data_IF_496186477188
#
_entry.id   IF_496186477188
#
_cell.length_a   1.000
_cell.length_b   1.000
_cell.length_c   1.000
_cell.angle_alpha   90.00
_cell.angle_beta   90.00
_cell.angle_gamma   90.00
#
_symmetry.space_group_name_H-M   'P 1'
#
loop_
_entity.id
_entity.type
_entity.pdbx_description
1 polymer ?
#
# COMPACT_ATOMS: atom_id res chain seq x y z
N UNK A 1 -7.31 22.85 13.31
CA UNK A 1 -6.53 23.21 14.59
C UNK A 1 -5.22 22.94 14.55
N UNK A 2 -4.37 23.75 13.83
CA UNK A 2 -2.80 23.08 13.98
C UNK A 2 -2.01 23.07 15.00
N UNK A 3 -1.72 21.95 15.73
CA UNK A 3 -1.08 21.69 16.88
C UNK A 3 0.26 22.26 17.04
N UNK A 4 0.31 23.08 18.33
CA UNK A 4 2.13 23.78 18.44
C UNK A 4 2.97 22.97 18.62
N UNK A 5 3.79 23.04 18.05
CA UNK A 5 5.32 22.35 18.51
C UNK A 5 5.87 22.99 20.10
N UNK A 6 6.37 21.97 20.82
CA UNK A 6 6.46 21.72 21.76
C UNK A 6 7.90 22.32 21.98
N UNK A 7 9.16 22.31 21.15
CA UNK A 7 10.41 21.87 21.53
C UNK A 7 10.59 22.52 19.71
N UNK A 8 10.63 24.35 19.63
CA UNK A 8 11.03 25.38 18.67
C UNK A 8 12.69 25.18 18.58
N UNK A 9 13.25 25.03 19.90
CA UNK A 9 14.50 25.51 19.88
C UNK A 9 15.78 24.78 18.95
N UNK A 10 15.45 23.50 18.80
CA UNK A 10 16.29 22.54 18.00
C UNK A 10 15.80 22.05 16.67
N UNK A 11 14.47 22.68 16.40
CA UNK A 11 13.72 22.59 14.69
C UNK A 11 14.52 23.67 13.55
N UNK A 12 14.05 23.33 12.78
CA UNK A 12 14.22 23.95 11.42
C UNK A 12 13.69 25.87 11.67
N UNK A 13 12.74 25.57 12.31
CA UNK A 13 11.88 26.87 12.66
C UNK A 13 13.05 28.20 13.45
N UNK A 14 13.80 27.79 13.95
CA UNK A 14 15.26 28.40 14.85
C UNK A 14 16.19 28.59 14.29
N UNK A 15 15.86 28.68 12.81
CA UNK A 15 17.29 29.07 11.44
C UNK A 15 16.78 30.09 11.25
N UNK A 16 17.38 31.17 11.95
CA UNK A 16 17.02 32.77 11.30
C UNK A 16 17.51 32.80 9.70
N UNK A 17 18.17 33.00 9.21
CA UNK A 17 18.98 32.46 7.82
C UNK A 17 18.12 32.18 7.00
N UNK A 18 17.00 31.42 7.77
CA UNK A 18 15.89 30.79 6.75
C UNK A 18 14.80 31.59 6.65
N UNK A 19 14.29 32.72 7.75
CA UNK A 19 13.13 33.34 7.43
C UNK A 19 13.68 34.61 5.76
N UNK A 20 12.51 34.55 5.04
CA UNK A 20 12.50 34.87 3.85
C UNK A 20 12.77 36.30 4.17
N UNK A 21 13.41 37.11 3.71
CA UNK A 21 13.16 38.66 3.69
C UNK A 21 11.88 39.16 2.98
N UNK A 22 11.30 40.30 3.89
CA UNK A 22 10.09 40.96 3.49
C UNK A 22 9.69 41.32 2.71
N UNK A 23 9.20 40.61 1.40
CA UNK A 23 8.93 41.40 0.15
C UNK A 23 7.37 40.65 -0.22
N UNK A 24 6.49 40.06 0.72
CA UNK A 24 4.83 39.86 0.75
C UNK A 24 4.30 40.86 0.19
N UNK A 25 3.34 40.72 -0.39
CA UNK A 25 2.72 41.95 -0.96
C UNK A 25 1.36 41.49 0.32
N UNK A 26 1.50 42.35 1.56
CA UNK A 26 0.49 41.99 2.37
C UNK A 26 -0.75 42.91 2.09
N UNK A 27 -0.75 43.90 1.18
CA UNK A 27 -1.65 44.34 1.02
C UNK A 27 -2.92 43.35 -0.06
N UNK A 28 -2.31 42.80 -0.61
CA UNK A 28 -3.26 41.64 -2.12
C UNK A 28 -3.67 40.70 -0.98
N UNK A 29 -2.67 40.06 -0.10
CA UNK A 29 -2.92 38.85 1.09
C UNK A 29 -3.61 39.21 1.62
N UNK A 30 -4.39 40.70 2.29
CA UNK A 30 -5.21 41.05 3.10
C UNK A 30 -6.80 40.94 2.08
N UNK A 31 -6.22 41.93 0.75
CA UNK A 31 -7.27 41.67 -0.29
C UNK A 31 -8.27 40.35 -0.81
N UNK A 32 -7.34 39.85 -0.42
CA UNK A 32 -7.78 38.42 -1.33
C UNK A 32 -8.36 37.32 0.10
N UNK A 33 -7.60 37.38 1.02
CA UNK A 33 -8.30 36.68 2.24
C UNK A 33 -8.72 36.96 3.70
N UNK A 34 -9.00 38.15 3.16
CA UNK A 34 -9.65 39.44 4.55
C UNK A 34 -11.26 38.76 4.56
N UNK A 35 -11.30 38.19 6.03
CA UNK A 35 -13.06 37.79 6.24
C UNK A 35 -13.73 38.88 6.69
N UNK A 36 -14.38 39.35 5.18
CA UNK A 36 -15.26 40.60 6.04
C UNK A 36 -16.52 40.00 6.57
N UNK A 37 -16.57 41.03 7.90
CA UNK A 37 -17.84 40.52 9.02
C UNK A 37 -18.59 41.15 8.41
N UNK A 38 -20.05 40.44 8.54
CA UNK A 38 -21.61 40.66 8.12
C UNK A 38 -21.96 41.59 8.85
N UNK A 39 -22.04 43.12 8.23
CA UNK A 39 -22.28 43.86 8.63
C UNK A 39 -23.92 43.64 8.56
N UNK A 40 -24.47 43.57 10.15
CA UNK A 40 -25.61 44.11 10.57
C UNK A 40 -26.19 45.43 10.73
N UNK A 41 -26.53 45.81 9.61
CA UNK A 41 -27.56 46.85 9.26
C UNK A 41 -28.73 47.34 10.60
N UNK A 42 -27.73 47.54 11.57
CA UNK A 42 -28.95 48.04 13.15
C UNK A 42 -29.86 49.28 12.16
N UNK A 43 -31.49 49.17 12.01
CA UNK A 43 -32.17 49.88 12.09
C UNK A 43 -32.79 50.31 13.60
N UNK A 44 -32.84 51.75 13.81
CA UNK A 44 -32.77 52.31 15.07
C UNK A 44 -34.53 52.44 15.15
N UNK A 45 -34.87 52.37 16.82
CA UNK A 45 -36.03 51.83 17.47
C UNK A 45 -36.38 53.58 16.82
N UNK A 46 -38.20 53.18 16.10
CA UNK A 46 -39.02 54.00 16.51
C UNK A 46 -40.55 52.84 16.76
N UNK A 47 -41.44 53.70 17.92
CA UNK A 47 -42.64 53.19 18.22
C UNK A 47 -43.70 52.23 17.76
N UNK A 48 -43.93 51.49 18.21
CA UNK A 48 -44.84 50.54 17.72
C UNK A 48 -46.17 50.85 17.41
N UNK A 49 -46.81 49.74 16.40
CA UNK A 49 -48.15 49.69 15.44
C UNK A 49 -48.38 48.49 15.92
N UNK A 50 -50.01 48.38 16.06
CA UNK A 50 -50.67 46.71 16.57
C UNK A 50 -50.44 45.65 15.65
N UNK A 51 -50.05 44.81 16.40
CA UNK A 51 -50.29 43.54 15.73
C UNK A 51 -51.48 43.07 14.52
N UNK A 52 -50.71 42.88 13.03
CA UNK A 52 -51.91 42.00 12.08
C UNK A 52 -51.22 40.21 12.41
N UNK A 53 -52.44 39.62 12.84
CA UNK A 53 -52.18 38.20 12.73
C UNK A 53 -51.23 37.74 11.35
N UNK A 54 -50.72 36.83 11.35
CA UNK A 54 -50.87 35.56 10.48
C UNK A 54 -49.46 35.81 9.09
N UNK A 55 -48.24 35.36 9.70
CA UNK A 55 -47.51 34.44 8.97
C UNK A 55 -45.89 34.05 9.97
N UNK A 56 -46.03 33.00 10.76
CA UNK A 56 -44.33 32.33 11.17
C UNK A 56 -43.70 32.33 9.82
N UNK A 57 -42.84 33.06 9.59
CA UNK A 57 -41.66 32.86 8.89
C UNK A 57 -41.41 31.05 9.33
N UNK A 58 -41.56 29.92 8.38
CA UNK A 58 -41.24 28.48 8.33
C UNK A 58 -39.70 28.37 9.44
N UNK A 59 -39.78 27.87 10.47
CA UNK A 59 -38.81 27.81 11.51
C UNK A 59 -37.71 26.57 10.05
N UNK A 60 -36.64 27.20 10.71
CA UNK A 60 -35.39 26.31 9.64
C UNK A 60 -35.49 24.91 10.62
N UNK A 61 -35.20 24.26 9.72
CA UNK A 61 -34.91 22.83 10.88
C UNK A 61 -33.41 22.64 11.91
N UNK A 62 -33.62 22.54 13.30
CA UNK A 62 -32.54 22.01 13.63
C UNK A 62 -31.80 20.86 13.97
N UNK A 63 -32.30 19.93 13.41
CA UNK A 63 -32.86 18.06 13.89
C UNK A 63 -30.81 17.79 13.14
N UNK A 64 -30.29 18.57 12.29
CA UNK A 64 -29.25 18.27 11.93
C UNK A 64 -28.05 19.18 12.24
N UNK A 65 -27.30 19.49 12.51
CA UNK A 65 -25.94 20.12 12.93
C UNK A 65 -25.51 21.10 12.02
N UNK A 66 -25.21 22.21 12.02
CA UNK A 66 -24.55 23.07 11.17
C UNK A 66 -23.38 22.43 10.01
N UNK A 67 -22.32 22.16 11.10
CA UNK A 67 -21.44 21.49 10.18
C UNK A 67 -21.76 20.12 9.26
N UNK A 68 -22.68 19.24 10.06
CA UNK A 68 -22.79 18.18 9.01
C UNK A 68 -23.83 18.83 8.11
N UNK A 69 -24.68 20.01 8.12
CA UNK A 69 -25.51 20.34 6.82
C UNK A 69 -24.66 20.70 5.94
N UNK A 70 -23.71 21.40 6.13
CA UNK A 70 -22.45 22.42 5.51
C UNK A 70 -21.63 21.21 4.54
N UNK A 71 -21.25 20.42 5.53
CA UNK A 71 -20.79 18.94 4.75
C UNK A 71 -21.52 18.21 3.81
N UNK A 72 -22.79 17.79 4.00
CA UNK A 72 -23.62 17.31 3.06
C UNK A 72 -24.24 18.15 1.92
N UNK A 73 -24.43 19.62 2.43
CA UNK A 73 -24.76 20.49 0.89
C UNK A 73 -23.45 20.37 0.03
N UNK A 74 -22.25 20.74 0.51
CA UNK A 74 -21.11 20.23 -0.07
C UNK A 74 -21.55 19.34 -1.21
N UNK A 75 -21.25 18.05 -0.30
CA UNK A 75 -21.00 17.52 -1.22
C UNK A 75 -22.24 16.91 -1.97
N UNK A 76 -23.28 16.77 -2.17
CA UNK A 76 -24.44 17.29 -2.55
C UNK A 76 -24.25 18.15 -4.04
N UNK A 77 -23.55 19.37 -3.91
CA UNK A 77 -22.76 20.15 -5.16
C UNK A 77 -21.87 19.46 -5.93
N UNK A 78 -21.17 18.49 -5.15
CA UNK A 78 -20.12 18.10 -6.04
C UNK A 78 -20.88 17.03 -7.19
N UNK A 79 -21.62 16.44 -6.35
CA UNK A 79 -22.49 15.28 -6.80
C UNK A 79 -22.89 15.89 -8.53
N UNK A 80 -23.87 16.67 -8.43
CA UNK A 80 -24.41 17.93 -9.65
C UNK A 80 -25.94 16.95 -9.89
N UNK A 81 -26.13 16.05 -9.07
CA UNK A 81 -27.35 15.23 -9.35
C UNK A 81 -28.69 15.54 -8.27
N UNK A 82 -29.63 15.94 -9.12
CA UNK A 82 -30.98 15.80 -8.22
C UNK A 82 -31.15 14.85 -6.74
N UNK A 83 -31.62 15.38 -5.51
CA UNK A 83 -31.46 14.33 -4.66
C UNK A 83 -32.61 13.18 -5.17
N UNK A 84 -33.57 13.48 -5.68
CA UNK A 84 -34.30 12.35 -6.22
C UNK A 84 -34.00 11.57 -7.37
N UNK A 85 -32.94 11.73 -8.47
CA UNK A 85 -32.34 11.26 -9.27
C UNK A 85 -30.93 10.02 -8.67
N UNK A 86 -30.99 10.96 -7.96
CA UNK A 86 -29.66 10.34 -6.76
C UNK A 86 -30.17 9.12 -6.15
N UNK A 87 -31.22 9.13 -5.45
CA UNK A 87 -31.56 8.41 -4.86
C UNK A 87 -32.32 7.19 -5.75
N UNK A 88 -32.87 7.33 -6.93
CA UNK A 88 -32.93 6.80 -7.92
C UNK A 88 -31.89 5.78 -8.34
N UNK A 89 -30.59 6.54 -8.30
CA UNK A 89 -29.41 6.06 -8.93
C UNK A 89 -28.73 4.29 -8.08
N UNK A 90 -28.88 5.00 -6.51
CA UNK A 90 -28.84 4.38 -5.32
C UNK A 90 -29.69 3.48 -5.13
N UNK A 91 -30.88 3.22 -5.09
CA UNK A 91 -31.67 2.34 -5.86
C UNK A 91 -31.52 1.39 -6.78
N UNK A 92 -31.30 1.59 -7.96
CA UNK A 92 -30.96 1.06 -8.81
C UNK A 92 -29.49 0.70 -9.07
N UNK A 93 -28.80 0.92 -8.07
CA UNK A 93 -27.45 0.76 -8.17
C UNK A 93 -26.73 0.82 -9.52
N UNK A 94 -26.83 2.03 -9.57
CA UNK A 94 -26.11 2.68 -11.47
C UNK A 94 -24.99 2.88 -11.42
N UNK A 95 -24.70 1.94 -12.05
CA UNK A 95 -22.76 2.23 -12.98
C UNK A 95 -22.40 3.90 -13.01
N UNK A 96 -23.36 4.83 -13.38
CA UNK A 96 -23.11 6.04 -13.56
C UNK A 96 -22.07 6.24 -11.77
N UNK A 97 -22.37 6.37 -10.76
CA UNK A 97 -21.98 6.63 -9.49
C UNK A 97 -20.59 5.79 -9.87
N UNK A 98 -19.37 6.25 -9.44
CA UNK A 98 -17.93 5.98 -9.54
C UNK A 98 -17.61 5.64 -8.13
N UNK A 99 -16.34 5.24 -7.83
CA UNK A 99 -15.85 4.78 -6.21
C UNK A 99 -16.19 5.71 -5.52
N UNK A 100 -15.23 7.05 -5.95
CA UNK A 100 -15.74 8.39 -5.39
C UNK A 100 -17.15 8.68 -4.77
N UNK A 101 -17.70 8.83 -6.08
CA UNK A 101 -19.14 9.13 -5.74
C UNK A 101 -20.09 8.23 -4.48
N UNK A 102 -19.81 7.11 -4.39
CA UNK A 102 -20.39 6.49 -3.24
C UNK A 102 -19.09 6.48 -2.15
N UNK A 103 -18.29 6.63 -1.93
CA UNK A 103 -17.44 7.14 -0.96
C UNK A 103 -17.53 8.49 -0.24
N UNK A 104 -18.32 9.14 -1.32
CA UNK A 104 -18.67 10.94 -0.82
C UNK A 104 -20.14 10.66 -0.13
N UNK A 105 -20.86 9.90 -0.82
CA UNK A 105 -22.03 9.46 -0.19
C UNK A 105 -22.30 8.85 1.25
N UNK A 106 -21.50 7.59 0.89
CA UNK A 106 -21.18 7.04 2.25
C UNK A 106 -20.68 8.24 3.57
N UNK A 107 -19.73 8.94 3.21
CA UNK A 107 -19.51 9.96 4.17
C UNK A 107 -20.47 11.05 4.67
N UNK A 108 -21.36 11.23 3.84
CA UNK A 108 -22.64 11.81 4.60
C UNK A 108 -23.99 10.86 4.41
N UNK A 109 -23.84 9.44 4.60
CA UNK A 109 -25.11 8.86 4.68
C UNK A 109 -25.80 9.40 6.29
N UNK A 110 -26.93 9.32 5.98
CA UNK A 110 -27.75 10.16 7.26
C UNK A 110 -27.88 8.91 8.57
N UNK A 111 -27.47 9.55 10.15
CA UNK A 111 -27.44 8.50 10.70
C UNK A 111 -29.01 8.10 11.36
N UNK A 112 -29.39 7.06 11.94
CA UNK A 112 -30.53 6.60 12.67
C UNK A 112 -30.84 8.44 13.33
N UNK A 113 -30.04 8.59 14.26
CA UNK A 113 -30.53 9.90 15.22
C UNK A 113 -31.16 10.89 14.05
N UNK A 114 -30.10 11.55 13.58
CA UNK A 114 -30.69 12.49 12.39
C UNK A 114 -31.64 12.08 11.73
N UNK A 115 -32.11 11.06 10.89
CA UNK A 115 -33.20 10.77 10.98
C UNK A 115 -35.00 10.85 11.68
N UNK A 116 -34.46 10.29 13.12
CA UNK A 116 -35.53 10.22 13.86
C UNK A 116 -35.72 11.76 14.77
N UNK A 117 -34.45 12.57 14.46
CA UNK A 117 -34.46 13.53 14.72
C UNK A 117 -35.19 14.47 14.07
N UNK A 118 -35.30 14.59 12.63
CA UNK A 118 -35.81 15.25 11.39
C UNK A 118 -37.47 14.50 11.55
N UNK A 119 -37.80 12.99 11.95
CA UNK A 119 -39.09 13.49 11.73
C UNK A 119 -40.14 13.49 12.91
N UNK A 120 -39.73 13.39 14.13
CA UNK A 120 -39.83 14.12 15.31
C UNK A 120 -40.10 15.88 15.11
N UNK A 121 -39.49 16.20 14.32
CA UNK A 121 -39.38 17.68 14.07
C UNK A 121 -40.76 18.05 13.21
N UNK A 122 -40.82 17.39 11.97
CA UNK A 122 -41.65 17.20 10.95
C UNK A 122 -43.00 16.88 11.59
N UNK A 123 -42.77 15.89 12.49
CA UNK A 123 -44.06 15.04 13.02
C UNK A 123 -44.79 16.11 13.93
N UNK A 124 -44.37 17.63 14.57
CA UNK A 124 -44.87 18.70 15.36
C UNK A 124 -45.22 19.55 15.04
N UNK A 125 -44.32 20.03 13.84
CA UNK A 125 -44.20 21.08 12.98
C UNK A 125 -44.32 20.29 11.33
N UNK A 126 -45.46 20.20 10.38
CA UNK A 126 -45.37 19.86 9.31
C UNK A 126 -44.91 20.89 7.92
N UNK A 127 -44.86 21.85 8.44
CA UNK A 127 -44.52 22.95 8.07
C UNK A 127 -43.38 23.69 8.10
N UNK A 128 -42.14 22.99 8.86
CA UNK A 128 -40.81 22.98 8.55
C UNK A 128 -40.36 23.20 7.55
N UNK A 129 -39.60 24.05 6.85
CA UNK A 129 -38.66 24.33 5.43
C UNK A 129 -37.85 23.08 5.71
N UNK A 130 -37.76 22.11 5.03
CA UNK A 130 -36.46 21.13 4.61
C UNK A 130 -35.59 21.72 3.79
N UNK A 131 -34.39 22.48 3.99
CA UNK A 131 -33.11 22.58 3.13
C UNK A 131 -32.80 21.61 2.25
N UNK A 132 -31.96 21.67 1.28
CA UNK A 132 -30.82 20.29 0.71
C UNK A 132 -30.38 19.46 1.72
N UNK A 133 -30.33 19.61 2.66
CA UNK A 133 -29.26 18.73 3.56
C UNK A 133 -30.61 17.94 4.15
N UNK A 134 -31.78 18.37 5.11
CA UNK A 134 -32.81 17.69 5.66
C UNK A 134 -33.45 16.88 4.41
N UNK A 135 -33.85 17.91 3.04
CA UNK A 135 -34.44 16.81 2.08
C UNK A 135 -33.72 15.53 1.86
N UNK A 136 -32.24 15.99 1.86
CA UNK A 136 -30.97 14.23 1.44
C UNK A 136 -31.84 13.44 2.79
N UNK A 137 -31.58 13.77 4.07
CA UNK A 137 -32.20 13.24 5.17
C UNK A 137 -33.08 12.38 5.36
N UNK A 138 -34.12 13.13 4.90
CA UNK A 138 -35.42 12.81 4.69
C UNK A 138 -35.55 11.79 3.85
N UNK A 139 -35.13 11.89 2.36
CA UNK A 139 -35.36 10.85 1.46
C UNK A 139 -34.53 9.61 1.81
N UNK A 140 -33.50 9.94 2.03
CA UNK A 140 -32.43 8.37 2.42
C UNK A 140 -32.24 7.63 3.49
N UNK A 141 -32.84 8.75 4.59
CA UNK A 141 -33.21 7.86 5.65
C UNK A 141 -34.12 6.78 5.82
N UNK A 142 -34.96 6.75 4.74
CA UNK A 142 -35.97 5.81 4.49
C UNK A 142 -35.12 4.26 3.34
N UNK A 143 -34.02 4.58 3.48
CA UNK A 143 -33.08 3.22 3.03
C UNK A 143 -32.49 2.82 3.83
N UNK A 144 -32.76 1.43 4.34
CA UNK A 144 -32.35 0.80 5.61
C UNK A 144 -30.90 0.21 5.08
N UNK A 145 -29.82 0.74 6.33
CA UNK A 145 -28.52 0.78 6.71
C UNK A 145 -27.58 1.13 4.94
N UNK A 146 -28.30 2.49 4.78
CA UNK A 146 -27.53 3.06 3.24
C UNK A 146 -25.65 2.99 3.59
N UNK A 147 -25.55 3.31 4.33
CA UNK A 147 -24.03 3.45 4.99
C UNK A 147 -23.64 1.92 4.16
N UNK A 148 -23.78 0.79 5.27
CA UNK A 148 -23.03 -0.29 4.08
C UNK A 148 -23.36 -0.76 3.53
N UNK A 149 -24.71 -0.33 3.30
CA UNK A 149 -24.82 -1.27 1.39
C UNK A 149 -24.18 -0.29 0.73
N UNK A 150 -23.42 1.20 0.76
CA UNK A 150 -22.89 1.97 -0.24
C UNK A 150 -21.50 1.00 -0.08
N UNK A 151 -20.86 0.65 1.41
CA UNK A 151 -19.86 0.11 1.03
C UNK A 151 -19.54 -1.62 0.77
N UNK A 152 -20.41 -2.03 1.11
CA UNK A 152 -21.14 -3.37 0.20
C UNK A 152 -20.40 -3.29 -1.38
N UNK A 153 -21.58 -2.16 -2.18
CA UNK A 153 -21.88 -1.68 -3.47
C UNK A 153 -19.72 -1.34 -4.13
N UNK A 154 -19.38 -0.68 -3.40
CA UNK A 154 -17.81 -0.54 -3.10
C UNK A 154 -17.26 -1.44 -3.83
N UNK A 155 -17.28 -2.49 -2.27
CA UNK A 155 -16.69 -3.70 -2.05
C UNK A 155 -16.62 -4.48 -3.62
N UNK A 156 -17.90 -4.72 -3.51
CA UNK A 156 -18.39 -5.43 -5.17
C UNK A 156 -17.51 -5.31 -6.13
N UNK A 157 -17.55 -3.66 -6.54
CA UNK A 157 -17.01 -2.96 -7.98
C UNK A 157 -15.21 -3.01 -7.89
N UNK A 158 -14.89 -3.65 -6.30
CA UNK A 158 -13.09 -3.87 -6.11
C UNK A 158 -12.95 -5.03 -6.06
N UNK A 159 -13.86 -5.53 -5.88
CA UNK A 159 -13.87 -7.42 -5.42
C UNK A 159 -12.46 -8.07 -6.55
N UNK A 160 -12.79 -7.92 -7.56
CA UNK A 160 -11.97 -8.94 -8.90
C UNK A 160 -10.79 -8.39 -9.42
N UNK A 161 -10.35 -7.34 -9.08
CA UNK A 161 -9.58 -6.47 -8.53
C UNK A 161 -8.26 -6.81 -7.75
N UNK A 162 -9.05 -6.44 -6.86
CA UNK A 162 -8.50 -7.21 -5.33
C UNK A 162 -8.02 -8.80 -5.35
N UNK A 163 -8.65 -9.66 -5.98
CA UNK A 163 -8.66 -11.24 -6.38
C UNK A 163 -7.72 -11.43 -7.45
N UNK A 164 -7.76 -10.55 -8.03
CA UNK A 164 -6.40 -11.25 -9.27
C UNK A 164 -4.54 -10.48 -8.66
N UNK A 165 -4.96 -9.23 -7.98
CA UNK A 165 -4.09 -8.86 -7.07
C UNK A 165 -3.04 -9.81 -6.21
N UNK A 166 -4.13 -10.56 -5.51
CA UNK A 166 -3.83 -11.85 -5.12
C UNK A 166 -3.20 -12.78 -5.09
N UNK A 167 -3.90 -13.18 -6.03
CA UNK A 167 -3.40 -14.06 -7.36
C UNK A 167 -1.81 -14.02 -7.96
N UNK A 168 -1.85 -12.77 -8.69
CA UNK A 168 -0.28 -12.38 -9.35
C UNK A 168 1.04 -12.36 -7.96
N UNK A 169 0.21 -11.86 -6.71
CA UNK A 169 1.05 -11.66 -5.52
C UNK A 169 1.57 -13.36 -5.09
N UNK A 170 1.09 -14.56 -4.99
CA UNK A 170 0.87 -16.30 -4.26
C UNK A 170 1.82 -16.25 -6.02
N UNK A 171 1.17 -16.04 -6.99
CA UNK A 171 2.02 -16.66 -8.11
C UNK A 171 3.89 -16.02 -7.76
N UNK A 172 3.88 -14.84 -7.45
CA UNK A 172 5.25 -14.58 -7.90
C UNK A 172 6.04 -15.23 -6.75
N UNK A 173 5.71 -15.29 -5.62
CA UNK A 173 6.39 -16.11 -4.30
C UNK A 173 6.65 -17.42 -5.07
N UNK A 174 5.38 -18.37 -5.51
CA UNK A 174 6.00 -19.34 -5.74
C UNK A 174 7.17 -19.75 -6.81
N UNK A 175 6.78 -18.90 -7.82
CA UNK A 175 8.26 -18.66 -8.69
C UNK A 175 9.13 -18.62 -7.96
N UNK A 176 9.28 -17.30 -7.23
CA UNK A 176 10.72 -17.31 -6.86
C UNK A 176 10.62 -18.66 -6.00
N UNK A 177 10.26 -19.09 -4.93
CA UNK A 177 10.56 -20.51 -3.99
C UNK A 177 10.75 -20.96 -5.18
N UNK A 178 10.74 -21.63 -6.37
CA UNK A 178 11.07 -22.46 -7.24
C UNK A 178 12.22 -22.14 -8.20
N UNK A 179 12.07 -20.72 -8.36
CA UNK A 179 13.76 -20.47 -8.78
C UNK A 179 14.81 -20.62 -7.35
N UNK A 180 14.60 -20.51 -6.74
CA UNK A 180 15.86 -20.30 -5.57
C UNK A 180 15.90 -22.31 -5.23
N UNK A 181 14.45 -22.94 -5.26
CA UNK A 181 15.27 -23.95 -5.02
C UNK A 181 15.77 -24.99 -5.84
N UNK A 182 15.56 -24.66 -7.12
CA UNK A 182 15.69 -25.85 -8.56
C UNK A 182 17.10 -25.00 -8.96
N UNK A 183 18.01 -23.43 -8.41
CA UNK A 183 18.77 -23.08 -9.42
C UNK A 183 19.99 -23.76 -8.53
N UNK A 184 20.68 -24.66 -9.89
CA UNK A 184 21.51 -25.12 -9.34
C UNK A 184 23.30 -24.51 -8.91
N UNK A 185 23.34 -23.84 -9.71
CA UNK A 185 24.56 -22.65 -9.49
C UNK A 185 24.48 -21.84 -8.18
N UNK A 186 23.46 -21.29 -7.67
CA UNK A 186 23.19 -20.96 -6.56
C UNK A 186 23.71 -21.91 -5.40
N UNK A 187 22.82 -23.33 -5.40
CA UNK A 187 23.40 -24.28 -4.44
C UNK A 187 25.49 -24.14 -4.35
N UNK A 188 25.64 -24.65 -5.46
CA UNK A 188 26.77 -24.79 -5.34
C UNK A 188 27.75 -23.54 -5.22
N UNK A 189 27.29 -22.49 -5.24
CA UNK A 189 27.96 -21.16 -4.34
C UNK A 189 27.97 -21.59 -2.73
N UNK A 190 26.29 -21.73 -2.34
CA UNK A 190 26.46 -21.81 -0.74
C UNK A 190 27.60 -22.95 -0.73
N UNK A 191 27.27 -24.49 -1.05
CA UNK A 191 28.68 -25.16 -0.77
C UNK A 191 30.04 -24.74 -0.82
N UNK A 192 30.52 -24.11 -1.88
CA UNK A 192 31.63 -23.24 -2.06
C UNK A 192 31.69 -22.24 -0.59
N UNK A 193 31.05 -21.79 -0.10
CA UNK A 193 30.76 -20.96 1.01
C UNK A 193 31.01 -21.88 2.36
N UNK A 194 30.35 -22.77 2.64
CA UNK A 194 30.53 -23.91 3.78
C UNK A 194 31.80 -24.25 3.38
N UNK A 195 32.44 -24.79 2.60
CA UNK A 195 33.55 -25.80 2.35
C UNK A 195 34.96 -24.46 2.92
N UNK A 196 34.78 -23.06 2.31
CA UNK A 196 35.64 -22.34 2.75
C UNK A 196 35.46 -21.94 4.12
N UNK A 197 34.54 -21.65 4.40
CA UNK A 197 34.10 -21.29 5.86
C UNK A 197 34.28 -22.46 6.86
N UNK A 198 34.32 -23.89 7.01
CA UNK A 198 34.54 -25.00 7.41
C UNK A 198 36.06 -24.90 7.65
N UNK A 199 37.06 -24.80 5.94
CA UNK A 199 38.02 -24.78 6.40
C UNK A 199 38.90 -23.57 7.01
N UNK A 200 38.68 -22.24 7.28
CA UNK A 200 38.65 -20.88 8.01
C UNK A 200 38.66 -21.35 9.56
N UNK A 201 37.56 -22.71 10.02
CA UNK A 201 37.02 -22.76 11.10
C UNK A 201 37.72 -24.17 11.78
N UNK A 202 39.19 -24.41 10.92
CA UNK A 202 39.28 -26.06 11.21
C UNK A 202 39.92 -26.21 12.67
N UNK A 203 39.38 -26.76 13.45
CA UNK A 203 40.35 -27.20 14.81
C UNK A 203 39.18 -26.73 15.92
N UNK A 204 37.85 -25.33 15.45
CA UNK A 204 37.50 -25.58 16.09
C UNK A 204 35.90 -26.06 16.57
N UNK A 205 35.26 -25.51 17.84
CA UNK A 205 33.73 -25.64 17.58
C UNK A 205 32.87 -25.25 16.44
N UNK A 206 33.35 -24.75 15.54
CA UNK A 206 32.73 -23.69 14.67
C UNK A 206 32.78 -24.36 13.19
N UNK A 207 33.03 -25.89 13.41
CA UNK A 207 32.99 -26.63 11.73
C UNK A 207 31.10 -26.85 11.73
N UNK A 208 30.85 -26.87 10.86
CA UNK A 208 29.22 -26.71 10.50
C UNK A 208 28.98 -27.80 9.46
N UNK A 209 28.02 -28.35 9.63
CA UNK A 209 27.44 -29.18 8.24
C UNK A 209 26.29 -28.67 7.23
N UNK A 210 26.39 -27.30 7.53
CA UNK A 210 25.18 -26.37 7.18
C UNK A 210 25.41 -25.19 7.85
N UNK A 211 25.08 -23.79 7.06
CA UNK A 211 24.67 -22.31 7.29
C UNK A 211 23.33 -22.13 7.44
N UNK A 212 22.60 -21.21 8.05
CA UNK A 212 20.92 -20.71 7.24
C UNK A 212 21.51 -19.59 6.03
N UNK A 213 20.80 -19.64 4.61
CA UNK A 213 20.78 -18.62 3.90
C UNK A 213 20.42 -17.62 4.91
N UNK A 214 20.10 -17.20 5.50
CA UNK A 214 19.69 -15.75 6.07
C UNK A 214 20.73 -15.32 6.60
N UNK A 215 21.39 -15.97 6.61
CA UNK A 215 23.06 -15.52 7.38
C UNK A 215 24.03 -14.98 6.13
N UNK A 216 23.60 -15.42 4.71
CA UNK A 216 24.73 -15.20 3.72
C UNK A 216 25.18 -13.41 3.84
N UNK A 217 24.11 -12.19 4.46
CA UNK A 217 24.90 -11.19 5.24
C UNK A 217 25.60 -11.14 5.65
N UNK A 218 25.78 -11.72 6.87
CA UNK A 218 27.26 -11.99 7.57
C UNK A 218 28.68 -12.77 6.99
N UNK A 219 28.14 -13.64 6.09
CA UNK A 219 29.65 -13.92 5.04
C UNK A 219 30.40 -12.57 4.28
N UNK A 220 29.27 -12.01 3.80
CA UNK A 220 29.88 -10.90 3.07
C UNK A 220 30.87 -9.94 3.80
N UNK A 221 30.37 -9.59 5.49
CA UNK A 221 31.18 -8.90 6.04
C UNK A 221 32.71 -9.56 6.45
N UNK A 222 32.72 -10.64 6.30
CA UNK A 222 33.72 -11.35 7.37
C UNK A 222 34.93 -11.07 6.39
N UNK A 223 36.48 -10.41 6.69
CA UNK A 223 37.22 -9.75 6.23
C UNK A 223 39.03 -10.44 6.52
N UNK A 224 39.53 -10.97 5.41
CA UNK A 224 40.81 -11.14 5.85
C UNK A 224 41.63 -10.74 7.16
N UNK A 225 42.90 -11.62 7.75
CA UNK A 225 43.35 -11.03 8.60
C UNK A 225 44.26 -9.66 8.60
N UNK A 226 44.42 -9.44 7.66
CA UNK A 226 44.74 -8.13 7.40
C UNK A 226 43.97 -7.12 6.55
N UNK A 227 42.55 -7.23 6.71
CA UNK A 227 41.62 -6.83 6.11
C UNK A 227 41.62 -5.59 4.86
N UNK A 228 42.42 -6.58 3.97
CA UNK A 228 43.05 -6.28 2.71
C UNK A 228 41.91 -7.09 1.79
N UNK A 229 41.20 -8.11 2.54
CA UNK A 229 40.18 -8.69 1.31
C UNK A 229 38.95 -9.23 1.98
N UNK A 230 37.82 -9.57 1.81
CA UNK A 230 37.03 -10.32 2.09
C UNK A 230 36.25 -11.62 1.75
N UNK A 231 35.67 -12.37 2.29
CA UNK A 231 35.16 -13.51 2.06
C UNK A 231 34.64 -13.76 0.54
N UNK A 232 34.38 -13.04 0.65
CA UNK A 232 33.21 -13.16 -0.90
C UNK A 232 34.24 -12.48 -2.11
N UNK A 233 35.38 -11.83 -1.90
CA UNK A 233 36.28 -11.12 -3.12
C UNK A 233 36.68 -12.65 -2.80
N UNK A 234 37.02 -13.49 -2.03
CA UNK A 234 37.59 -14.66 -2.45
C UNK A 234 37.31 -16.10 -2.81
N UNK A 235 35.73 -15.66 -2.63
CA UNK A 235 34.69 -16.77 -3.43
C UNK A 235 34.45 -15.96 -4.95
N UNK A 236 34.74 -15.01 -5.03
CA UNK A 236 34.33 -14.73 -6.41
C UNK A 236 35.23 -14.91 -7.05
N UNK A 237 36.71 -14.79 -7.03
CA UNK A 237 37.97 -15.32 -7.57
C UNK A 237 38.17 -16.64 -7.87
N UNK A 238 37.72 -17.34 -7.01
CA UNK A 238 37.18 -18.80 -6.87
C UNK A 238 36.25 -19.14 -8.20
N UNK A 239 35.45 -18.71 -8.00
CA UNK A 239 34.12 -18.94 -9.25
C UNK A 239 35.09 -18.25 -10.61
N UNK A 240 35.01 -16.96 -10.19
CA UNK A 240 35.69 -16.71 -11.81
C UNK A 240 36.86 -17.50 -12.32
N UNK A 241 37.97 -18.18 -11.66
CA UNK A 241 39.01 -18.96 -12.21
C UNK A 241 38.72 -20.30 -12.22
N UNK A 242 37.73 -20.81 -11.61
CA UNK A 242 37.69 -22.23 -11.81
C UNK A 242 36.18 -22.97 -11.96
N UNK A 243 35.25 -21.73 -11.62
CA UNK A 243 34.11 -22.11 -11.65
C UNK A 243 33.06 -21.28 -12.45
N UNK A 244 33.49 -21.15 -13.78
CA UNK A 244 33.09 -19.73 -14.38
C UNK A 244 31.50 -19.95 -14.68
N UNK A 245 30.93 -21.00 -15.14
CA UNK A 245 29.76 -21.18 -15.14
C UNK A 245 28.61 -20.91 -14.29
N UNK A 246 28.88 -21.18 -12.81
CA UNK A 246 28.45 -20.67 -11.98
C UNK A 246 28.40 -19.11 -11.55
N UNK A 247 28.84 -18.21 -12.39
CA UNK A 247 29.07 -16.93 -12.00
C UNK A 247 27.60 -16.50 -12.61
N UNK A 248 26.97 -17.10 -13.25
CA UNK A 248 25.55 -15.86 -13.24
C UNK A 248 24.28 -16.65 -12.65
N UNK A 249 24.67 -16.93 -11.88
CA UNK A 249 23.66 -17.30 -10.57
C UNK A 249 23.00 -16.13 -10.16
N UNK A 250 23.93 -15.33 -10.39
CA UNK A 250 22.83 -13.39 -9.70
C UNK A 250 21.88 -13.24 -10.41
N UNK A 251 21.96 -13.51 -12.07
CA UNK A 251 20.74 -13.29 -13.07
C UNK A 251 19.64 -13.98 -12.86
N UNK A 252 19.89 -15.84 -13.09
CA UNK A 252 18.94 -16.38 -12.29
C UNK A 252 18.28 -16.92 -11.19
N UNK A 253 18.68 -16.15 -10.19
CA UNK A 253 17.97 -15.71 -8.91
C UNK A 253 17.34 -14.36 -9.00
N UNK A 254 17.64 -13.60 -9.45
CA UNK A 254 17.13 -12.41 -9.66
C UNK A 254 15.69 -12.21 -9.60
N UNK A 255 15.11 -12.95 -10.39
CA UNK A 255 13.20 -12.75 -10.18
C UNK A 255 12.49 -13.27 -8.32
N UNK A 256 13.80 -14.03 -7.94
CA UNK A 256 13.54 -14.22 -6.11
C UNK A 256 14.03 -12.86 -5.35
N UNK A 257 14.67 -12.11 -6.16
CA UNK A 257 15.09 -10.80 -4.85
C UNK A 257 14.26 -10.01 -5.08
N UNK A 258 13.29 -9.89 -5.50
CA UNK A 258 12.00 -8.98 -5.22
C UNK A 258 11.03 -8.97 -4.13
N UNK A 259 11.20 -10.61 -3.32
CA UNK A 259 10.19 -10.84 -2.31
C UNK A 259 10.84 -9.98 -1.34
N UNK A 260 9.78 -9.38 -0.12
CA UNK A 260 10.49 -8.62 0.85
C UNK A 260 10.18 -9.46 2.40
N UNK A 261 10.38 -9.11 3.21
CA UNK A 261 10.23 -9.64 4.76
C UNK A 261 8.72 -8.45 4.60
N UNK A 262 7.68 -9.72 5.40
CA UNK A 262 6.52 -9.04 5.21
C UNK A 262 5.15 -9.36 4.13
N UNK A 263 6.00 -9.59 3.09
CA UNK A 263 5.16 -9.91 1.73
C UNK A 263 3.68 -11.11 1.58
N UNK A 264 4.41 -11.88 3.07
CA UNK A 264 2.94 -13.15 2.92
C UNK A 264 2.06 -12.62 3.92
N UNK A 265 1.93 -11.74 4.62
CA UNK A 265 1.20 -10.77 5.69
C UNK A 265 0.32 -10.12 4.33
N UNK A 266 0.70 -9.25 3.82
CA UNK A 266 0.10 -8.28 2.80
C UNK A 266 -0.72 -9.25 1.93
N UNK A 267 -0.63 -10.88 1.92
CA UNK A 267 -1.75 -11.27 0.91
C UNK A 267 -2.72 -11.89 2.18
N UNK A 268 -2.15 -12.09 3.75
CA UNK A 268 -2.86 -12.32 4.84
C UNK A 268 -3.95 -11.83 4.87
N UNK A 269 -3.70 -10.25 5.07
CA UNK A 269 -4.39 -8.88 4.97
C UNK A 269 -5.26 -9.01 4.22
N UNK A 270 -4.88 -8.94 2.87
CA UNK A 270 -6.12 -9.06 1.54
C UNK A 270 -6.86 -10.17 1.82
N UNK A 271 -6.46 -11.20 2.10
CA UNK A 271 -7.37 -12.35 2.04
C UNK A 271 -8.69 -12.20 3.45
N UNK A 272 -8.24 -11.38 4.14
CA UNK A 272 -8.79 -11.26 5.48
C UNK A 272 -10.17 -10.01 5.05
N UNK A 273 -9.56 -9.35 4.27
CA UNK A 273 -10.25 -7.96 3.55
C UNK A 273 -11.06 -8.44 2.85
N UNK A 274 -11.13 -9.47 1.91
CA UNK A 274 -12.09 -10.08 1.31
C UNK A 274 -13.55 -10.84 1.80
N UNK A 275 -12.57 -11.69 2.94
CA UNK A 275 -13.81 -12.27 3.90
C UNK A 275 -14.69 -11.44 4.94
N UNK A 276 -14.11 -10.16 5.62
CA UNK A 276 -14.69 -9.37 6.30
C UNK A 276 -15.85 -8.52 5.00
N UNK A 277 -15.60 -8.53 3.99
CA UNK A 277 -15.88 -7.72 2.88
C UNK A 277 -17.26 -8.89 2.25
N UNK A 278 -17.20 -9.83 2.24
CA UNK A 278 -17.99 -10.84 1.76
C UNK A 278 -18.63 -11.13 3.23
N UNK A 279 -18.61 -11.25 4.47
CA UNK A 279 -19.68 -10.94 5.38
C UNK A 279 -20.27 -10.15 5.64
N UNK A 280 -19.83 -8.64 5.74
CA UNK A 280 -20.37 -8.39 5.90
C UNK A 280 -21.51 -7.52 4.22
N UNK A 281 -21.67 -8.20 3.40
CA UNK A 281 -22.30 -8.27 2.27
C UNK A 281 -23.44 -8.95 2.58
N UNK A 282 -23.20 -10.60 3.07
CA UNK A 282 -24.01 -11.58 3.25
C UNK A 282 -25.16 -11.16 4.54
N UNK A 283 -24.27 -9.91 5.56
CA UNK A 283 -25.24 -9.39 6.73
C UNK A 283 -26.37 -8.47 5.72
N UNK A 284 -25.63 -7.59 5.12
CA UNK A 284 -26.54 -6.08 4.52
C UNK A 284 -27.36 -7.12 3.85
N UNK A 285 -27.37 -8.20 2.68
CA UNK A 285 -28.18 -9.26 2.55
C UNK A 285 -29.18 -9.63 3.35
N UNK A 286 -29.03 -10.11 4.01
CA UNK A 286 -30.12 -10.87 5.69
C UNK A 286 -30.75 -10.18 5.85
N UNK A 287 -30.26 -8.78 6.41
CA UNK A 287 -31.01 -7.18 7.35
C UNK A 287 -31.60 -6.41 6.50
N UNK A 288 -31.88 -7.15 5.16
CA UNK A 288 -32.45 -6.09 4.14
C UNK A 288 -34.16 -6.24 4.38
N UNK A 289 -34.64 -5.52 5.43
CA UNK A 289 -36.24 -5.44 5.33
C UNK A 289 -36.84 -4.85 4.52
N UNK A 290 -37.88 -4.94 3.88
CA UNK A 290 -38.95 -4.67 3.03
C UNK A 290 -38.30 -3.62 2.07
N UNK A 291 -37.34 -4.33 0.90
CA UNK A 291 -36.92 -3.25 -0.32
C UNK A 291 -38.48 -2.53 -0.75
N UNK A 292 -37.78 -0.89 -0.87
CA UNK A 292 -38.23 0.14 -1.46
C UNK A 292 -38.54 -0.28 -2.85
N UNK A 293 -39.69 0.09 -3.58
CA UNK A 293 -39.83 -0.06 -4.74
C UNK A 293 -38.71 0.26 -5.79
N UNK A 294 -38.25 -0.57 -6.33
CA UNK A 294 -36.72 -0.62 -7.40
C UNK A 294 -35.94 -0.62 -6.56
N UNK A 295 -35.58 -0.78 -5.22
CA UNK A 295 -34.42 -1.61 -4.80
C UNK A 295 -33.92 -2.69 -5.29
N UNK A 296 -32.94 -2.70 -5.61
CA UNK A 296 -32.26 -3.91 -6.63
C UNK A 296 -31.08 -4.68 -5.42
N UNK A 297 -30.54 -4.09 -4.70
CA UNK A 297 -29.68 -4.08 -3.87
C UNK A 297 -29.20 -5.74 -3.52
N UNK A 298 -30.20 -5.89 -3.05
CA UNK A 298 -30.47 -7.72 -2.29
C UNK A 298 -30.35 -8.29 -3.75
N UNK A 299 -30.95 -8.31 -4.73
CA UNK A 299 -30.72 -9.23 -6.17
C UNK A 299 -29.47 -8.79 -6.98
N UNK A 300 -28.86 -7.81 -6.86
CA UNK A 300 -27.46 -7.83 -7.38
C UNK A 300 -26.10 -7.99 -6.39
N UNK A 301 -26.45 -8.14 -4.89
CA UNK A 301 -25.50 -8.56 -3.95
C UNK A 301 -25.76 -10.16 -3.95
N UNK A 302 -26.59 -10.84 -3.94
CA UNK A 302 -27.12 -12.28 -4.10
C UNK A 302 -26.22 -12.99 -5.27
N UNK A 303 -26.51 -12.06 -6.19
CA UNK A 303 -25.76 -12.31 -7.67
C UNK A 303 -24.39 -12.20 -7.80
N UNK A 304 -23.75 -10.93 -7.39
CA UNK A 304 -22.19 -10.85 -6.94
C UNK A 304 -21.90 -12.09 -6.11
N UNK A 305 -22.01 -12.33 -4.61
CA UNK A 305 -22.42 -13.58 -4.03
C UNK A 305 -22.40 -14.87 -4.27
N UNK A 306 -22.76 -15.08 -5.68
CA UNK A 306 -22.85 -16.66 -6.27
C UNK A 306 -21.85 -16.54 -6.47
N UNK A 307 -20.76 -15.33 -7.52
CA UNK A 307 -19.62 -15.70 -7.71
C UNK A 307 -18.42 -15.76 -6.56
N UNK A 308 -18.63 -14.94 -5.96
CA UNK A 308 -17.75 -14.22 -5.00
C UNK A 308 -17.03 -15.09 -3.94
N UNK A 309 -17.99 -15.60 -3.66
CA UNK A 309 -18.22 -16.85 -2.62
C UNK A 309 -16.75 -17.65 -3.08
N UNK A 310 -17.20 -18.69 -4.07
CA UNK A 310 -16.16 -19.45 -4.55
C UNK A 310 -15.00 -19.25 -4.98
N UNK A 311 -14.86 -17.61 -5.16
CA UNK A 311 -13.80 -17.14 -5.57
C UNK A 311 -12.96 -16.56 -4.57
N UNK A 312 -13.42 -16.43 -3.36
CA UNK A 312 -12.82 -16.30 -2.18
C UNK A 312 -12.53 -17.41 -1.52
N UNK A 313 -13.21 -18.77 -2.13
CA UNK A 313 -12.42 -20.05 -1.39
C UNK A 313 -11.97 -20.48 -2.26
N UNK A 314 -11.77 -20.57 -3.27
CA UNK A 314 -10.84 -20.92 -4.38
C UNK A 314 -9.03 -20.38 -3.98
N UNK A 315 -9.09 -19.07 -3.65
CA UNK A 315 -7.95 -17.98 -3.27
C UNK A 315 -7.41 -18.50 -2.13
N UNK A 316 -8.64 -18.87 -1.03
CA UNK A 316 -7.90 -19.20 0.63
C UNK A 316 -7.23 -20.63 0.36
N UNK A 317 -7.98 -21.56 -0.59
CA UNK A 317 -7.38 -22.70 -0.72
C UNK A 317 -6.09 -23.09 -1.51
N UNK A 318 -5.81 -21.70 -2.31
CA UNK A 318 -4.34 -21.68 -3.00
C UNK A 318 -3.28 -21.06 -2.25
N UNK A 319 -4.32 -19.83 -1.42
CA UNK A 319 -2.92 -19.72 -0.15
C UNK A 319 -2.49 -20.55 0.75
N UNK A 320 -3.85 -21.59 1.08
CA UNK A 320 -3.00 -22.61 2.02
C UNK A 320 -2.15 -23.35 1.22
N UNK A 321 -2.02 -23.96 -0.27
CA UNK A 321 -1.48 -24.49 -0.65
C UNK A 321 0.02 -24.05 -0.95
N UNK A 322 0.34 -23.12 -0.90
CA UNK A 322 1.34 -21.97 -0.87
C UNK A 322 2.06 -21.87 0.43
N UNK A 323 1.63 -21.76 1.37
CA UNK A 323 1.77 -21.55 2.69
C UNK A 323 2.91 -22.93 3.11
N UNK A 324 2.31 -24.34 3.12
CA UNK A 324 2.46 -25.69 2.74
C UNK A 324 4.00 -26.13 1.57
N UNK A 325 3.75 -25.11 0.35
CA UNK A 325 5.14 -25.05 0.10
C UNK A 325 6.37 -23.86 0.15
N UNK A 326 5.90 -22.87 0.87
CA UNK A 326 6.74 -22.11 1.58
C UNK A 326 7.94 -22.72 3.06
N UNK A 327 6.46 -23.46 3.65
CA UNK A 327 7.14 -24.13 4.94
C UNK A 327 8.36 -24.86 4.35
N UNK A 328 7.94 -25.85 3.67
CA UNK A 328 8.97 -26.95 2.92
C UNK A 328 10.38 -26.03 2.13
N UNK A 329 9.82 -25.03 1.82
CA UNK A 329 11.42 -24.00 1.09
C UNK A 329 11.91 -23.59 2.42
N UNK A 330 11.54 -23.22 3.69
CA UNK A 330 12.48 -23.02 4.76
C UNK A 330 12.83 -24.58 5.22
N UNK A 331 12.34 -25.33 5.51
CA UNK A 331 12.96 -26.71 5.83
C UNK A 331 14.19 -26.80 5.16
N UNK A 332 13.70 -26.84 3.29
CA UNK A 332 14.96 -27.23 3.07
C UNK A 332 16.14 -26.19 2.79
N UNK A 333 15.93 -24.98 3.26
CA UNK A 333 17.07 -24.09 3.28
C UNK A 333 17.31 -24.15 4.70
N UNK A 334 16.69 -24.69 5.77
CA UNK A 334 17.54 -25.13 6.95
C UNK A 334 16.95 -23.79 8.10
N UNK A 335 16.14 -23.35 8.03
CA UNK A 335 15.62 -22.37 7.96
C UNK A 335 14.60 -22.58 9.53
N UNK A 336 14.71 -21.70 10.65
CA UNK A 336 13.64 -21.64 11.55
C UNK A 336 11.80 -22.19 10.88
N UNK A 337 11.16 -22.78 11.41
CA UNK A 337 9.97 -22.93 11.01
C UNK A 337 8.77 -21.45 11.32
N UNK A 338 9.36 -20.51 12.20
CA UNK A 338 8.75 -19.58 12.32
C UNK A 338 9.26 -18.71 11.60
N UNK A 339 10.30 -19.04 10.67
CA UNK A 339 11.02 -17.75 10.27
C UNK A 339 9.56 -17.12 8.78
N UNK A 340 9.77 -15.73 8.67
CA UNK A 340 9.01 -15.36 7.61
C UNK A 340 10.04 -15.40 6.31
N UNK A 341 9.84 -16.53 5.63
CA UNK A 341 10.20 -16.67 4.31
C UNK A 341 10.69 -15.91 3.69
N UNK A 342 9.89 -14.64 3.47
CA UNK A 342 10.96 -13.09 2.78
C UNK A 342 12.22 -12.56 3.67
N UNK A 343 12.52 -13.13 4.48
CA UNK A 343 13.87 -12.95 4.66
C UNK A 343 14.94 -13.52 4.20
N UNK A 344 14.19 -14.65 3.73
CA UNK A 344 15.87 -15.97 2.65
C UNK A 344 15.74 -14.94 1.55
N UNK A 345 14.38 -15.03 0.80
CA UNK A 345 14.80 -14.10 -0.07
C UNK A 345 15.08 -12.64 -0.31
N UNK A 346 15.39 -12.05 0.65
CA UNK A 346 15.66 -10.41 1.00
C UNK A 346 16.94 -10.90 1.12
N UNK A 347 18.17 -11.82 1.83
CA UNK A 347 19.57 -12.32 2.31
C UNK A 347 20.04 -12.51 1.17
N UNK A 348 19.05 -13.72 -0.05
CA UNK A 348 19.47 -13.92 -1.34
C UNK A 348 19.70 -12.73 -1.86
N UNK A 349 19.06 -11.89 -2.15
CA UNK A 349 19.15 -10.25 -2.74
C UNK A 349 20.25 -9.69 -2.75
N UNK A 350 20.29 -9.26 -1.54
CA UNK A 350 21.74 -8.68 -0.60
C UNK A 350 22.60 -9.07 -1.38
N UNK A 351 23.12 -10.85 -0.92
CA UNK A 351 23.83 -11.70 -1.27
C UNK A 351 24.14 -11.58 -2.83
N UNK A 352 23.44 -11.79 -3.73
CA UNK A 352 23.23 -11.72 -4.93
C UNK A 352 23.30 -9.92 -5.87
N UNK A 353 23.44 -9.19 -5.09
CA UNK A 353 23.95 -8.04 -5.78
C UNK A 353 25.20 -8.18 -5.30
N UNK A 354 25.41 -7.88 -4.19
CA UNK A 354 26.83 -7.69 -3.85
C UNK A 354 28.00 -8.62 -4.51
N UNK A 355 27.77 -10.29 -4.53
CA UNK A 355 28.06 -11.01 -5.48
C UNK A 355 28.45 -10.23 -6.89
N UNK A 356 27.12 -10.16 -7.55
CA UNK A 356 27.52 -9.64 -9.31
C UNK A 356 28.16 -8.09 -9.05
N UNK A 357 28.23 -7.42 -8.23
CA UNK A 357 29.26 -6.28 -8.26
C UNK A 357 30.77 -6.63 -7.84
N UNK A 358 30.57 -7.55 -6.82
CA UNK A 358 32.13 -7.72 -6.91
C UNK A 358 32.73 -8.59 -8.04
N UNK A 359 31.92 -9.38 -8.42
CA UNK A 359 32.41 -10.21 -9.79
C UNK A 359 32.51 -8.86 -10.69
N UNK A 360 32.12 -8.26 -11.13
CA UNK A 360 32.35 -7.28 -12.20
C UNK A 360 33.33 -6.63 -12.04
N UNK A 361 33.82 -5.69 -10.91
CA UNK A 361 35.04 -5.41 -10.47
C UNK A 361 36.11 -6.09 -10.60
N UNK A 362 35.96 -7.86 -9.95
CA UNK A 362 37.07 -8.72 -10.15
C UNK A 362 37.31 -8.94 -11.90
N UNK A 363 36.21 -8.89 -12.57
CA UNK A 363 36.57 -9.43 -13.99
C UNK A 363 37.11 -7.69 -14.63
N UNK A 364 37.21 -6.77 -14.83
CA UNK A 364 37.69 -5.61 -15.18
C UNK A 364 39.36 -5.37 -14.64
N UNK A 365 39.35 -5.87 -12.98
CA UNK A 365 40.88 -6.28 -12.39
C UNK A 365 41.78 -7.24 -13.79
N UNK A 366 40.84 -8.47 -13.95
CA UNK A 366 41.67 -9.15 -14.11
C UNK A 366 41.88 -9.27 -16.35
N UNK A 367 41.24 -8.40 -16.85
CA UNK A 367 41.34 -7.58 -17.94
C UNK A 367 42.32 -6.51 -18.37
N UNK A 368 42.20 -5.23 -16.87
CA UNK A 368 43.13 -4.83 -16.60
C UNK A 368 44.69 -5.48 -16.31
N UNK A 369 44.72 -6.49 -16.00
CA UNK A 369 46.07 -6.74 -15.59
C UNK A 369 46.83 -7.96 -16.87
N UNK A 370 45.95 -8.70 -17.60
CA UNK A 370 46.09 -9.04 -19.07
C UNK A 370 46.30 -8.40 -19.78
N UNK A 371 45.72 -7.13 -20.08
CA UNK A 371 46.18 -5.98 -21.10
C UNK A 371 47.64 -5.08 -20.62
N UNK A 372 48.04 -5.06 -19.47
CA UNK A 372 49.46 -4.41 -19.18
C UNK A 372 50.25 -6.00 -19.09
N UNK A 373 50.23 -7.09 -18.84
CA UNK A 373 50.96 -8.42 -19.18
C UNK A 373 51.20 -8.05 -20.80
N UNK A 374 50.29 -8.32 -21.54
CA UNK A 374 50.19 -8.52 -22.96
C UNK A 374 51.41 -7.23 -23.61
N UNK A 375 51.36 -5.78 -23.10
CA UNK A 375 51.71 -4.56 -22.93
C UNK A 375 52.99 -4.53 -23.09
N UNK A 376 53.86 -4.98 -21.76
CA UNK A 376 54.95 -5.49 -21.13
C UNK A 376 55.66 -6.64 -21.76
N UNK A 377 54.97 -7.80 -22.47
CA UNK A 377 55.59 -8.76 -23.27
C UNK A 377 55.57 -8.12 -24.46
N UNK A 378 54.93 -7.16 -25.33
CA UNK A 378 55.50 -6.77 -26.63
C UNK A 378 56.32 -5.92 -26.25
N UNK A 379 56.72 -4.99 -25.66
CA UNK A 379 57.73 -4.17 -25.02
C UNK A 379 58.97 -5.02 -24.92
N UNK A 380 58.86 -5.35 -24.15
CA UNK A 380 60.22 -7.14 -24.41
C UNK A 380 60.74 -7.22 -25.84
N UNK A 381 59.59 -7.64 -26.26
CA UNK A 381 60.07 -8.49 -27.48
C UNK A 381 60.28 -7.05 -28.75
N UNK A 382 59.89 -5.48 -28.38
CA UNK A 382 60.60 -4.89 -29.40
C UNK A 382 61.79 -4.49 -28.96
N UNK A 383 62.43 -4.35 -27.92
CA UNK A 383 63.38 -4.05 -26.94
C UNK A 383 64.79 -5.10 -27.21
N UNK A 384 64.09 -6.34 -27.33
CA UNK A 384 64.90 -7.16 -27.50
C UNK A 384 65.30 -7.46 -29.58
N UNK A 385 64.33 -7.02 -30.29
CA UNK A 385 64.44 -6.57 -31.64
C UNK A 385 65.56 -5.46 -32.38
N UNK A 386 65.28 -4.35 -31.14
CA UNK A 386 65.94 -3.11 -31.49
C UNK A 386 67.39 -3.43 -31.15
N UNK A 387 67.67 -4.45 -30.15
CA UNK A 387 68.93 -4.96 -29.66
C UNK A 387 69.75 -5.72 -30.36
N UNK A 388 69.12 -6.66 -31.28
CA UNK A 388 69.45 -7.13 -32.18
C UNK A 388 69.93 -6.89 -34.03
N UNK A 389 69.20 -5.98 -34.25
CA UNK A 389 69.53 -4.98 -35.45
C UNK A 389 71.06 -3.93 -35.18
N UNK A 390 71.04 -3.54 -34.21
CA UNK A 390 71.85 -2.78 -33.61
C UNK A 390 73.42 -3.50 -33.68
#
# INVERSE_FOLDING_TARGET
PVQRLQNIEKSVWNEEKMQPESGYDMELLHDMFEVKPRTSTGRKSDSAPPAAPGNSLPSVSTAISQQRRQKMDIVLRFLKISIDDLKTAVLAMDQRLGDEDLEKLESIAPTPEEVSSLNRELGKEPSTRLTGAEEFVYKFGSISNLRDRLICWRFGSKFEKLCVELEIRMERILKATNVLRNNDAFKQVLHMILTVGNFLNHGSHRMASGFRVTDLPKVVAVKSNDNSSTLLEYIVLQVGQRFPAVADFTAEVEPACGIKPGAFQEITEGLKDLDCGMQMVAQQVESASRAEPHDVFCRTMNEFGAFAVPRCQGLAKRYDTLKGELQGFCEYFGEPPDLDPGEVFAAVGQFATKFRITYQAWQEKEERSKKREQQQQQQQQADKKDVATS
#
